data_IF_979815492361
#
_entry.id   IF_979815492361
#
_cell.length_a   1.000
_cell.length_b   1.000
_cell.length_c   1.000
_cell.angle_alpha   90.00
_cell.angle_beta   90.00
_cell.angle_gamma   90.00
#
_symmetry.space_group_name_H-M   'P 1'
#
loop_
_entity.id
_entity.type
_entity.pdbx_description
1 polymer ?
#
# COMPACT_ATOMS: atom_id res chain seq x y z
N UNK A 1 -1.38 24.53 -25.24
CA UNK A 1 -2.45 24.11 -24.27
C UNK A 1 -1.52 23.49 -23.21
N UNK A 2 -1.16 23.57 -21.94
CA UNK A 2 -0.23 22.97 -21.13
C UNK A 2 -0.62 22.09 -20.36
N UNK A 3 -0.77 20.89 -21.07
CA UNK A 3 -1.40 19.28 -20.72
C UNK A 3 -0.28 19.08 -18.83
N UNK A 4 -1.33 19.51 -18.24
CA UNK A 4 -0.94 19.15 -16.58
C UNK A 4 -0.85 17.99 -16.29
N UNK A 5 0.15 17.12 -15.68
CA UNK A 5 0.64 16.10 -15.98
C UNK A 5 -0.45 14.99 -15.26
N UNK A 6 -0.18 14.16 -16.08
CA UNK A 6 -1.59 12.86 -15.32
C UNK A 6 -1.61 12.21 -14.09
N UNK A 7 -2.16 12.11 -13.15
CA UNK A 7 -2.17 11.94 -12.24
C UNK A 7 -1.42 10.94 -11.80
N UNK A 8 -1.68 9.69 -12.65
CA UNK A 8 -0.62 8.67 -12.55
C UNK A 8 0.82 8.70 -12.26
N UNK A 9 1.67 9.82 -13.21
CA UNK A 9 3.07 10.20 -13.07
C UNK A 9 3.37 11.30 -11.76
N UNK A 10 2.30 12.00 -10.82
CA UNK A 10 2.36 12.29 -9.60
C UNK A 10 2.38 11.25 -8.41
N UNK A 11 1.64 10.46 -9.03
CA UNK A 11 1.42 9.12 -7.80
C UNK A 11 2.79 8.34 -7.63
N UNK A 12 3.44 7.98 -9.41
CA UNK A 12 4.87 7.41 -9.07
C UNK A 12 6.04 8.14 -8.62
N UNK A 13 5.67 9.41 -9.26
CA UNK A 13 7.10 10.31 -7.99
C UNK A 13 6.68 10.40 -6.96
N UNK A 14 5.42 10.65 -5.94
CA UNK A 14 5.11 10.54 -4.72
C UNK A 14 5.63 8.94 -4.08
N UNK A 15 5.60 8.05 -4.86
CA UNK A 15 5.86 7.14 -4.38
C UNK A 15 7.35 6.60 -4.25
N UNK A 16 7.86 7.09 -5.40
CA UNK A 16 10.06 7.65 -5.42
C UNK A 16 10.44 8.09 -4.28
N UNK A 17 9.63 9.00 -3.59
CA UNK A 17 9.39 10.07 -2.29
C UNK A 17 9.63 9.48 -1.48
N UNK A 18 8.50 8.63 -1.30
CA UNK A 18 8.70 7.81 0.27
C UNK A 18 8.99 6.64 0.28
N UNK A 19 9.36 6.06 -0.95
CA UNK A 19 10.73 5.01 -1.09
C UNK A 19 12.24 5.40 -0.78
N UNK A 20 12.51 7.13 -1.37
CA UNK A 20 13.32 7.59 -0.97
C UNK A 20 13.38 7.93 0.38
N UNK A 21 12.35 8.26 1.28
CA UNK A 21 12.08 8.64 2.80
C UNK A 21 12.77 7.16 3.48
N UNK A 22 12.32 6.23 3.22
CA UNK A 22 12.44 4.80 3.66
C UNK A 22 14.11 4.76 3.76
N UNK A 23 15.04 4.83 2.47
CA UNK A 23 16.15 4.56 2.37
C UNK A 23 17.06 5.56 2.83
N UNK A 24 16.72 6.54 3.49
CA UNK A 24 17.47 7.53 3.89
C UNK A 24 18.32 6.92 5.43
N UNK A 25 19.24 6.49 5.74
CA UNK A 25 19.58 6.17 6.64
C UNK A 25 19.64 6.80 8.05
N UNK A 26 18.72 7.20 8.53
CA UNK A 26 19.01 7.64 9.53
C UNK A 26 18.85 7.12 10.90
N UNK A 27 19.23 5.95 10.97
CA UNK A 27 20.02 5.11 12.05
C UNK A 27 20.96 5.18 12.20
N UNK A 28 21.92 5.69 11.13
CA UNK A 28 23.46 5.67 11.28
C UNK A 28 23.65 6.70 12.63
N UNK A 29 22.60 8.25 12.49
CA UNK A 29 22.48 9.10 13.73
C UNK A 29 22.19 8.40 15.08
N UNK A 30 21.85 7.02 15.13
CA UNK A 30 21.69 6.67 16.50
C UNK A 30 23.06 5.81 16.76
N UNK A 31 23.96 5.63 16.12
CA UNK A 31 25.34 4.96 16.39
C UNK A 31 25.90 6.33 17.44
N UNK A 32 25.92 7.58 17.21
CA UNK A 32 26.01 8.69 17.92
C UNK A 32 25.32 9.36 19.22
N UNK A 33 24.40 9.12 18.89
CA UNK A 33 23.09 9.68 19.66
C UNK A 33 21.95 8.66 20.13
N UNK A 34 21.66 8.20 21.82
CA UNK A 34 21.11 7.39 21.81
C UNK A 34 19.56 7.74 21.99
N UNK A 35 18.75 7.71 20.61
CA UNK A 35 17.13 8.52 20.53
C UNK A 35 16.20 7.61 19.81
N UNK A 36 15.51 7.50 21.18
CA UNK A 36 14.58 6.63 21.79
C UNK A 36 13.03 6.46 20.62
N UNK A 37 12.92 7.83 19.70
CA UNK A 37 11.76 7.93 19.04
C UNK A 37 12.52 6.81 18.00
N UNK A 38 13.65 6.78 17.36
CA UNK A 38 14.28 6.30 15.77
C UNK A 38 12.91 4.93 15.62
N UNK A 39 12.59 3.77 16.61
CA UNK A 39 11.52 3.53 15.92
C UNK A 39 9.97 3.72 15.76
N UNK A 40 9.69 4.48 16.53
CA UNK A 40 8.22 5.03 16.40
C UNK A 40 8.52 5.77 14.46
N UNK A 41 9.62 6.56 14.47
CA UNK A 41 10.08 7.05 13.12
C UNK A 41 9.96 5.90 11.97
N UNK A 42 10.63 5.10 12.04
CA UNK A 42 10.85 3.70 11.15
C UNK A 42 9.27 3.22 11.37
N UNK A 43 8.45 3.53 11.98
CA UNK A 43 7.52 2.94 11.78
C UNK A 43 6.59 3.92 10.94
N UNK A 44 6.48 4.88 11.28
CA UNK A 44 5.75 6.41 10.79
C UNK A 44 6.16 6.37 8.40
N UNK A 45 7.55 6.25 8.57
CA UNK A 45 7.87 6.30 7.26
C UNK A 45 7.79 5.09 6.20
N UNK A 46 7.37 3.74 7.15
CA UNK A 46 6.48 2.47 6.71
C UNK A 46 5.65 2.68 6.48
N UNK A 47 4.93 3.40 7.27
CA UNK A 47 3.24 3.09 7.05
C UNK A 47 2.95 4.32 6.29
N UNK A 48 3.39 5.72 6.24
CA UNK A 48 3.51 6.45 5.28
C UNK A 48 3.82 5.89 3.29
N UNK A 49 4.62 4.72 3.64
CA UNK A 49 4.85 4.52 1.80
C UNK A 49 3.86 3.08 1.74
N UNK A 50 3.59 2.38 2.59
CA UNK A 50 2.67 1.34 2.26
C UNK A 50 1.13 2.17 1.87
N UNK A 51 1.07 3.00 3.13
CA UNK A 51 -0.52 4.15 2.27
C UNK A 51 -0.21 4.74 1.03
N UNK A 52 0.85 4.64 0.41
CA UNK A 52 1.18 5.69 -1.05
C UNK A 52 1.07 4.32 -1.88
N UNK A 53 1.65 3.37 -1.63
CA UNK A 53 1.76 2.47 -2.23
C UNK A 53 0.15 1.88 -2.43
N UNK A 54 -0.66 1.46 -1.93
CA UNK A 54 -2.11 0.76 -1.60
C UNK A 54 -2.28 1.94 -2.48
N UNK A 55 -2.15 3.20 -2.35
CA UNK A 55 -2.90 4.72 -3.47
C UNK A 55 -2.66 4.75 -4.88
N UNK A 56 -1.47 3.92 -4.89
CA UNK A 56 -0.86 3.77 -6.44
C UNK A 56 -1.14 2.65 -6.97
N UNK A 57 -1.97 1.04 -6.36
CA UNK A 57 -2.49 0.36 -6.94
C UNK A 57 -3.88 0.71 -7.18
N UNK A 58 -4.90 1.62 -6.59
CA UNK A 58 -6.27 1.62 -7.18
C UNK A 58 -6.06 2.59 -7.85
N UNK A 59 -5.36 3.48 -8.25
CA UNK A 59 -5.32 4.87 -9.23
C UNK A 59 -4.65 4.71 -10.39
N UNK A 60 -4.16 3.09 -10.20
CA UNK A 60 -3.44 2.97 -11.40
C UNK A 60 -4.35 2.09 -12.64
N UNK A 61 -5.17 1.05 -11.39
CA UNK A 61 -6.03 0.13 -11.90
C UNK A 61 -7.30 0.92 -12.45
N UNK A 62 -7.53 2.16 -11.75
CA UNK A 62 -8.92 3.38 -12.19
C UNK A 62 -8.37 3.63 -13.48
N UNK A 63 -7.13 4.50 -13.75
CA UNK A 63 -6.74 4.94 -14.83
C UNK A 63 -6.62 4.07 -16.52
N UNK A 64 -6.50 2.83 -15.71
CA UNK A 64 -6.48 1.57 -17.14
C UNK A 64 -8.11 1.21 -17.23
N UNK A 65 -8.82 1.57 -16.45
CA UNK A 65 -10.26 0.97 -16.52
C UNK A 65 -11.19 2.06 -16.87
N UNK A 66 -11.06 3.36 -16.35
CA UNK A 66 -11.80 4.81 -17.55
C UNK A 66 -11.10 4.76 -18.54
N UNK A 67 -11.97 4.57 -19.53
CA UNK A 67 -12.03 4.97 -20.77
C UNK A 67 -12.17 6.25 -20.52
N UNK A 68 -11.51 7.23 -21.96
CA UNK A 68 -11.08 7.81 -21.86
C UNK A 68 -12.47 9.60 -21.13
N UNK A 69 -13.42 9.24 -21.33
CA UNK A 69 -14.35 10.22 -20.91
C UNK A 69 -14.45 11.03 -19.57
N UNK A 70 -14.20 10.27 -18.83
CA UNK A 70 -13.92 11.25 -17.13
C UNK A 70 -12.56 11.12 -16.24
N UNK A 71 -11.39 11.18 -17.00
CA UNK A 71 -9.97 11.23 -16.48
C UNK A 71 -9.86 12.47 -15.56
N UNK A 72 -10.56 13.49 -15.40
CA UNK A 72 -10.29 14.53 -14.84
C UNK A 72 -10.61 14.62 -14.05
N UNK A 73 -11.39 14.14 -12.58
CA UNK A 73 -11.89 14.16 -11.21
C UNK A 73 -11.66 12.74 -10.55
N UNK A 74 -10.33 13.88 -10.11
CA UNK A 74 -9.20 13.87 -8.32
C UNK A 74 -10.80 12.86 -7.27
N UNK A 75 -12.05 13.79 -7.87
CA UNK A 75 -13.04 13.58 -6.55
C UNK A 75 -13.60 11.93 -6.86
N UNK A 76 -13.38 11.42 -7.95
CA UNK A 76 -14.01 9.84 -8.04
C UNK A 76 -12.73 9.30 -7.24
N UNK A 77 -11.55 9.46 -7.53
CA UNK A 77 -10.53 8.57 -6.95
C UNK A 77 -10.59 8.78 -5.41
N UNK A 78 -10.90 9.74 -4.80
CA UNK A 78 -11.28 10.28 -3.32
C UNK A 78 -12.22 8.85 -2.44
N UNK A 79 -13.10 8.92 -3.24
CA UNK A 79 -13.99 7.69 -2.90
C UNK A 79 -13.23 6.54 -2.49
N UNK A 80 -12.63 6.00 -3.36
CA UNK A 80 -11.32 4.66 -3.78
C UNK A 80 -10.20 4.74 -2.54
N UNK A 81 -9.97 6.32 -2.63
CA UNK A 81 -8.46 6.03 -1.26
C UNK A 81 -9.39 6.20 0.10
N UNK A 82 -10.05 6.89 0.12
CA UNK A 82 -10.51 7.52 1.55
C UNK A 82 -10.50 6.41 2.63
N UNK A 83 -10.80 4.73 2.58
CA UNK A 83 -10.55 3.60 3.51
C UNK A 83 -9.04 3.97 3.47
N UNK A 84 -7.95 3.95 2.30
CA UNK A 84 -6.87 3.65 2.85
C UNK A 84 -6.48 4.56 3.81
N UNK A 85 -6.37 6.29 3.47
CA UNK A 85 -6.08 7.12 4.37
C UNK A 85 -6.47 7.30 5.56
N UNK A 86 -7.84 6.80 6.00
CA UNK A 86 -8.43 6.61 6.89
C UNK A 86 -7.93 5.20 7.88
N UNK A 87 -7.95 4.39 7.41
CA UNK A 87 -7.41 3.36 8.39
C UNK A 87 -5.85 3.25 8.34
N UNK A 88 -4.93 4.58 7.73
CA UNK A 88 -3.56 4.28 7.69
C UNK A 88 -3.78 5.27 8.79
N UNK A 89 -4.61 6.55 9.07
CA UNK A 89 -4.93 7.45 10.27
C UNK A 89 -5.35 6.72 11.60
N UNK A 90 -5.95 5.59 11.30
CA UNK A 90 -5.91 4.95 12.46
C UNK A 90 -5.00 3.97 13.76
N UNK A 91 -4.77 3.48 12.24
CA UNK A 91 -3.02 2.59 12.68
C UNK A 91 -1.92 3.77 13.53
N UNK A 92 -2.19 5.06 12.16
CA UNK A 92 -1.24 5.90 12.93
C UNK A 92 -1.59 6.40 14.56
N UNK A 93 -2.81 6.88 14.66
CA UNK A 93 -3.06 7.20 16.02
C UNK A 93 -2.88 6.02 17.10
N UNK A 94 -2.99 4.82 16.71
CA UNK A 94 -2.68 3.33 17.65
C UNK A 94 -0.75 3.34 17.91
N UNK A 95 -0.37 3.79 17.28
CA UNK A 95 0.90 3.95 17.15
C UNK A 95 1.62 4.62 17.58
N UNK A 96 1.07 6.12 17.86
CA UNK A 96 1.26 7.02 18.62
C UNK A 96 0.95 6.47 19.87
N UNK A 97 -0.23 5.96 20.47
CA UNK A 97 -0.99 5.91 21.89
C UNK A 97 -0.08 4.90 22.53
N UNK A 98 0.54 3.38 21.35
CA UNK A 98 1.23 2.97 21.86
C UNK A 98 2.59 2.80 21.82
N UNK A 99 3.39 3.26 21.22
CA UNK A 99 4.95 3.54 20.87
C UNK A 99 5.60 5.12 21.54
N UNK A 100 4.53 5.88 21.09
CA UNK A 100 4.24 6.92 21.26
C UNK A 100 4.64 7.68 22.84
N UNK A 101 4.38 6.86 23.79
CA UNK A 101 3.78 7.10 25.28
C UNK A 101 5.18 6.12 25.78
N UNK A 102 5.39 4.60 25.06
CA UNK A 102 6.64 4.25 25.14
C UNK A 102 7.87 5.35 25.21
N UNK A 103 7.65 6.43 24.97
CA UNK A 103 9.28 7.25 24.76
C UNK A 103 9.62 7.70 25.94
N UNK A 104 8.27 7.89 26.56
CA UNK A 104 8.37 8.34 28.37
C UNK A 104 8.59 7.71 29.55
N UNK A 105 7.68 6.45 29.06
CA UNK A 105 7.41 5.33 29.91
C UNK A 105 7.97 3.94 29.20
N UNK A 106 8.99 3.15 29.45
CA UNK A 106 9.32 2.06 28.49
C UNK A 106 8.52 0.65 29.10
N UNK A 107 7.96 0.70 30.17
CA UNK A 107 7.08 -0.22 30.74
C UNK A 107 5.24 0.01 30.42
N UNK A 108 5.07 1.17 30.10
CA UNK A 108 4.17 1.30 29.21
C UNK A 108 3.47 0.32 28.61
N UNK A 109 2.09 -0.15 28.50
CA UNK A 109 1.60 -0.62 27.26
C UNK A 109 -0.03 -0.42 27.45
N UNK A 110 -0.16 -0.13 26.09
CA UNK A 110 -1.69 0.02 26.24
C UNK A 110 -2.40 -1.38 26.41
N UNK A 111 -2.64 -2.68 26.62
CA UNK A 111 -2.42 -3.97 26.62
C UNK A 111 -2.88 -3.83 28.23
N UNK A 112 -1.83 -3.04 29.03
CA UNK A 112 -2.13 -3.18 30.47
C UNK A 112 -3.28 -2.57 30.86
N UNK A 113 -3.97 -1.98 30.50
CA UNK A 113 -5.46 -1.28 31.01
C UNK A 113 -6.63 -1.82 30.07
N UNK A 114 -7.21 -1.59 30.99
CA UNK A 114 -8.97 -2.22 29.96
C UNK A 114 -9.19 -1.30 29.35
N UNK A 115 -9.55 0.18 29.66
CA UNK A 115 -9.71 0.85 29.22
C UNK A 115 -8.53 0.92 27.28
N UNK A 116 -7.44 1.09 27.73
CA UNK A 116 -6.51 1.17 26.86
C UNK A 116 -6.45 0.01 25.68
N UNK A 117 -6.60 -0.98 26.15
CA UNK A 117 -6.86 -2.74 25.31
C UNK A 117 -8.56 -2.60 24.17
N UNK A 118 -9.55 -2.00 24.90
CA UNK A 118 -10.50 -1.39 24.45
C UNK A 118 -10.33 -0.72 23.13
N UNK A 119 -9.84 0.43 23.33
CA UNK A 119 -9.76 1.54 22.34
C UNK A 119 -8.14 0.80 21.45
N UNK A 120 -7.78 0.14 22.21
CA UNK A 120 -6.37 -0.40 20.33
C UNK A 120 -6.91 -1.25 20.15
N UNK A 121 -7.92 -2.39 20.17
CA UNK A 121 -8.64 -3.33 19.51
C UNK A 121 -9.88 -2.86 18.62
N UNK A 122 -10.70 -1.60 18.95
CA UNK A 122 -11.28 -0.72 17.99
C UNK A 122 -10.40 -0.25 17.12
N UNK A 123 -9.35 0.15 17.14
CA UNK A 123 -8.44 0.94 16.10
C UNK A 123 -7.93 -0.39 15.22
N UNK A 124 -7.69 -1.05 15.47
CA UNK A 124 -7.14 -2.67 14.97
C UNK A 124 -8.30 -2.69 14.17
N UNK A 125 -9.60 -3.17 14.42
CA UNK A 125 -10.47 -3.34 14.30
C UNK A 125 -11.21 -2.46 12.87
N UNK A 126 -11.11 -1.95 12.59
CA UNK A 126 -11.60 -0.40 12.14
C UNK A 126 -10.20 -0.54 10.74
N UNK A 127 -9.48 -0.27 11.19
CA UNK A 127 -7.87 -0.36 10.45
C UNK A 127 -8.34 -1.74 9.34
N UNK A 128 -8.57 -3.29 10.02
CA UNK A 128 -8.89 -4.34 9.85
C UNK A 128 -10.29 -4.28 8.61
N UNK A 129 -11.12 -3.32 9.05
CA UNK A 129 -12.40 -3.78 7.87
C UNK A 129 -11.73 -2.09 6.80
N UNK A 130 -10.89 -1.43 6.89
CA UNK A 130 -10.69 -0.49 6.22
C UNK A 130 -9.32 -1.24 5.15
N UNK A 131 -8.76 -2.08 5.34
CA UNK A 131 -8.11 -3.34 4.35
C UNK A 131 -9.08 -3.78 3.61
N UNK A 132 -9.48 -4.56 4.42
CA UNK A 132 -10.54 -5.32 3.64
C UNK A 132 -11.19 -4.93 2.57
N UNK A 133 -12.37 -3.75 2.92
CA UNK A 133 -12.98 -2.91 1.98
C UNK A 133 -12.05 -2.46 0.62
N UNK A 134 -11.07 -2.48 0.67
CA UNK A 134 -10.07 -1.76 -0.09
C UNK A 134 -9.52 -3.01 -1.11
N UNK A 135 -9.37 -4.10 -0.43
CA UNK A 135 -8.52 -5.22 -1.47
C UNK A 135 -10.46 -5.77 -1.95
N UNK A 136 -11.34 -6.00 -1.74
CA UNK A 136 -12.64 -6.09 -2.38
C UNK A 136 -12.54 -5.60 -3.57
N UNK A 137 -12.47 -3.68 -3.04
CA UNK A 137 -12.32 -2.74 -4.17
C UNK A 137 -10.91 -3.08 -5.19
N UNK A 138 -10.02 -3.46 -4.92
CA UNK A 138 -8.89 -3.78 -6.25
C UNK A 138 -9.46 -5.08 -6.68
N UNK A 139 -10.07 -6.14 -5.78
CA UNK A 139 -10.17 -7.33 -6.95
C UNK A 139 -11.28 -6.73 -7.87
N UNK A 140 -12.11 -6.26 -7.58
CA UNK A 140 -13.08 -5.78 -8.07
C UNK A 140 -12.58 -4.80 -9.59
N UNK A 141 -11.85 -4.00 -9.18
CA UNK A 141 -11.39 -2.87 -10.34
C UNK A 141 -10.07 -3.79 -11.27
N UNK A 142 -9.60 -4.56 -10.97
CA UNK A 142 -8.70 -5.67 -11.73
C UNK A 142 -9.67 -6.58 -12.20
N UNK A 143 -10.56 -7.20 -11.69
CA UNK A 143 -11.62 -8.22 -12.72
C UNK A 143 -11.95 -7.42 -13.76
N UNK A 144 -12.65 -5.64 -13.32
CA UNK A 144 -13.10 -5.22 -14.74
C UNK A 144 -12.30 -4.82 -15.61
N UNK A 145 -11.13 -4.46 -15.45
CA UNK A 145 -9.71 -4.23 -16.24
C UNK A 145 -9.61 -5.87 -17.39
N UNK A 146 -9.37 -6.61 -16.52
CA UNK A 146 -9.76 -8.23 -16.98
C UNK A 146 -10.67 -8.26 -18.35
N UNK A 147 -11.81 -7.65 -17.65
CA UNK A 147 -12.98 -7.99 -18.89
C UNK A 147 -12.94 -7.09 -20.05
N UNK A 148 -12.90 -5.83 -19.74
CA UNK A 148 -12.67 -4.70 -20.42
C UNK A 148 -11.67 -5.42 -21.82
N UNK A 149 -10.25 -5.20 -21.34
CA UNK A 149 -9.23 -5.96 -22.48
C UNK A 149 -9.56 -7.20 -22.95
N UNK A 150 -10.08 -7.87 -22.74
CA UNK A 150 -10.85 -9.37 -23.29
C UNK A 150 -12.00 -8.78 -24.07
N UNK A 151 -13.02 -7.67 -23.92
CA UNK A 151 -13.60 -7.27 -24.78
C UNK A 151 -13.67 -6.57 -25.68
N UNK A 152 -12.69 -5.78 -25.69
CA UNK A 152 -11.93 -5.01 -26.40
C UNK A 152 -10.87 -5.41 -27.61
N UNK A 153 -10.47 -6.55 -27.32
CA UNK A 153 -9.65 -7.67 -28.08
C UNK A 153 -10.21 -7.65 -29.58
N UNK A 154 -11.72 -7.81 -29.18
CA UNK A 154 -12.42 -8.27 -30.60
C UNK A 154 -12.46 -6.72 -32.10
N UNK A 155 -12.58 -5.56 -31.02
CA UNK A 155 -12.61 -4.33 -31.47
C UNK A 155 -11.17 -3.99 -32.08
N UNK A 156 -10.44 -4.14 -31.55
CA UNK A 156 -8.91 -3.63 -31.38
C UNK A 156 -8.64 -4.33 -33.18
N UNK A 157 -8.85 -5.16 -33.52
CA UNK A 157 -8.74 -5.93 -34.97
C UNK A 157 -8.78 -4.98 -36.14
N UNK A 158 -10.11 -4.38 -35.67
CA UNK A 158 -11.05 -3.30 -36.47
C UNK A 158 -10.25 -2.30 -36.89
N UNK A 159 -9.29 -1.90 -36.09
CA UNK A 159 -8.59 -0.59 -35.56
C UNK A 159 -7.30 -0.50 -36.62
N UNK A 160 -6.84 0.75 -37.26
CA UNK A 160 -5.60 0.94 -37.51
C UNK A 160 -4.50 0.93 -37.31
N UNK A 161 -3.07 0.47 -37.95
CA UNK A 161 -1.98 -0.87 -37.34
C UNK A 161 -1.52 -0.12 -36.10
N UNK A 162 -0.99 1.26 -36.57
CA UNK A 162 -0.60 2.69 -35.62
C UNK A 162 -0.96 2.30 -34.43
N UNK A 163 -2.63 2.60 -34.33
CA UNK A 163 -3.61 2.74 -32.92
C UNK A 163 -3.59 1.89 -32.20
N UNK A 164 -3.74 0.26 -32.82
CA UNK A 164 -3.76 -0.84 -32.07
C UNK A 164 -1.99 -0.77 -31.57
N UNK A 165 -0.85 -1.10 -32.44
CA UNK A 165 -0.06 -1.00 -31.74
C UNK A 165 0.34 -0.25 -30.19
N UNK A 166 -0.25 1.02 -30.51
CA UNK A 166 -0.15 1.81 -29.00
C UNK A 166 -0.93 1.15 -28.12
N UNK A 167 -2.22 0.71 -28.31
CA UNK A 167 -3.09 0.04 -27.14
C UNK A 167 -2.64 -1.06 -26.72
N UNK A 168 -1.99 -1.97 -27.69
CA UNK A 168 -1.67 -3.11 -27.29
C UNK A 168 -0.34 -2.82 -26.63
N UNK A 169 0.48 -1.76 -26.69
CA UNK A 169 1.51 -1.31 -25.49
C UNK A 169 1.40 -1.46 -24.30
N UNK A 170 0.21 -0.44 -23.83
CA UNK A 170 -0.22 0.14 -22.40
C UNK A 170 -0.43 -1.20 -21.97
N UNK A 171 -1.34 -2.48 -22.65
CA UNK A 171 -2.30 -3.48 -22.23
C UNK A 171 -1.40 -3.92 -21.75
N UNK A 172 0.13 -4.27 -22.63
CA UNK A 172 1.39 -5.33 -22.04
C UNK A 172 1.74 -4.50 -21.21
N UNK A 173 1.86 -3.25 -20.64
CA UNK A 173 2.61 -2.64 -19.85
C UNK A 173 1.98 -2.89 -18.49
N UNK A 174 0.71 -2.78 -18.67
CA UNK A 174 -0.40 -3.12 -17.43
C UNK A 174 -0.03 -4.45 -16.53
N UNK A 175 -0.26 -5.47 -17.69
CA UNK A 175 0.06 -6.85 -17.63
C UNK A 175 1.17 -7.47 -16.86
N UNK A 176 2.40 -6.49 -17.15
CA UNK A 176 4.11 -6.49 -16.91
C UNK A 176 3.87 -6.34 -15.51
N UNK A 177 3.69 -5.04 -15.28
CA UNK A 177 3.47 -4.17 -14.17
C UNK A 177 2.78 -5.10 -13.03
N UNK A 178 1.55 -5.49 -13.05
CA UNK A 178 0.52 -6.37 -12.55
C UNK A 178 1.04 -7.79 -12.03
N UNK A 179 1.45 -8.49 -12.65
CA UNK A 179 2.24 -9.76 -12.56
C UNK A 179 3.82 -10.11 -11.76
N UNK A 180 4.23 -8.79 -12.05
CA UNK A 180 5.80 -8.29 -11.45
C UNK A 180 5.72 -8.07 -9.76
N UNK A 181 4.28 -7.67 -9.30
CA UNK A 181 3.84 -6.85 -8.60
C UNK A 181 3.28 -8.19 -7.42
N UNK A 182 2.25 -9.10 -8.60
CA UNK A 182 1.61 -10.03 -7.66
C UNK A 182 3.33 -11.44 -7.50
N UNK A 183 4.42 -11.06 -8.27
CA UNK A 183 4.65 -12.04 -8.14
C UNK A 183 5.73 -11.49 -6.51
N UNK A 184 6.18 -10.38 -6.55
CA UNK A 184 6.44 -9.37 -5.56
C UNK A 184 5.86 -9.79 -4.12
N UNK A 185 4.56 -9.70 -4.28
CA UNK A 185 3.70 -10.15 -2.71
C UNK A 185 3.58 -11.72 -2.37
N UNK A 186 3.61 -12.31 -3.29
CA UNK A 186 3.51 -13.87 -3.61
C UNK A 186 5.09 -14.02 -2.68
N UNK A 187 6.14 -13.65 -2.85
CA UNK A 187 7.48 -14.05 -2.66
C UNK A 187 7.53 -13.80 -0.94
N UNK A 188 6.91 -12.52 -1.08
CA UNK A 188 6.41 -11.64 0.30
C UNK A 188 6.77 -12.67 1.63
N UNK A 189 5.02 -12.89 0.92
CA UNK A 189 4.72 -13.90 2.53
C UNK A 189 4.79 -15.29 2.29
N UNK A 190 5.51 -15.80 1.13
CA UNK A 190 5.95 -17.08 1.17
C UNK A 190 7.47 -16.72 2.12
N UNK A 191 8.41 -16.00 1.58
CA UNK A 191 9.41 -15.83 2.79
C UNK A 191 8.78 -15.47 4.30
N UNK A 192 7.87 -14.39 4.04
CA UNK A 192 7.42 -14.60 5.87
C UNK A 192 6.71 -15.67 6.74
N UNK A 193 6.27 -16.74 6.01
CA UNK A 193 5.40 -17.85 5.97
C UNK A 193 6.71 -18.52 7.07
N UNK A 194 7.98 -18.76 5.80
CA UNK A 194 9.16 -19.84 6.28
C UNK A 194 9.88 -19.21 7.44
N UNK A 195 9.95 -18.09 7.11
CA UNK A 195 10.49 -16.79 8.50
C UNK A 195 9.59 -17.21 9.95
N UNK A 196 8.39 -17.18 10.09
CA UNK A 196 7.69 -17.27 11.27
C UNK A 196 7.72 -19.09 11.32
N UNK A 197 7.79 -20.01 10.84
CA UNK A 197 7.73 -21.79 10.85
C UNK A 197 9.39 -21.79 11.43
N UNK A 198 10.34 -21.10 10.43
CA UNK A 198 11.51 -21.31 11.13
C UNK A 198 11.64 -21.03 12.66
N UNK A 199 11.33 -19.29 13.02
CA UNK A 199 11.41 -18.98 14.02
C UNK A 199 10.79 -19.88 15.18
N UNK A 200 9.41 -20.72 15.16
CA UNK A 200 8.40 -21.18 16.33
C UNK A 200 8.96 -22.95 15.82
N UNK A 201 9.72 -23.35 15.44
CA UNK A 201 10.75 -24.16 15.50
C UNK A 201 11.99 -24.29 15.77
N UNK A 202 12.82 -23.59 16.21
CA UNK A 202 13.79 -23.18 16.64
C UNK A 202 13.11 -22.59 18.13
N UNK A 203 12.18 -22.13 18.62
CA UNK A 203 11.80 -21.85 19.87
C UNK A 203 11.56 -23.10 20.33
N UNK A 204 10.84 -24.12 19.70
CA UNK A 204 10.89 -25.32 20.22
C UNK A 204 11.20 -26.50 20.73
N UNK A 205 12.44 -26.14 19.97
CA UNK A 205 14.36 -26.89 20.37
C UNK A 205 14.92 -26.71 21.69
N UNK A 206 14.38 -25.14 21.70
CA UNK A 206 15.30 -24.89 22.81
C UNK A 206 13.78 -24.89 24.12
N UNK A 207 13.04 -25.66 24.24
CA UNK A 207 12.44 -26.03 24.64
C UNK A 207 11.90 -27.51 25.58
N UNK A 208 12.90 -27.97 25.08
CA UNK A 208 13.39 -29.44 25.21
C UNK A 208 14.51 -29.99 26.27
#
# INVERSE_FOLDING_TARGET
REQSPPVIVLVIFALGISMTFINIPVEWFSVGFNWTWMLLFGDIRQGIFYSMLLSFWIIFCGEHLMDQSERNRFSVYWKQVGPIVFGSFCLFIFDMCERGVQLTNPFYSIWASDIGTELAMSFIIVAGICACLYFLFLCFMVFQVFRNISGKRTSLLAMSKARRLHYEGLIFRFKFLMLVTLTCAAMTIIFFIISQVSLGGTANNLTV
#
